data_IF_498409730146
#
_entry.id   IF_498409730146
#
_cell.length_a   1.000
_cell.length_b   1.000
_cell.length_c   1.000
_cell.angle_alpha   90.00
_cell.angle_beta   90.00
_cell.angle_gamma   90.00
#
_symmetry.space_group_name_H-M   'P 1'
#
loop_
_entity.id
_entity.type
_entity.pdbx_description
1 polymer ?
#
# COMPACT_ATOMS: atom_id res chain seq x y z
N UNK A 1 21.05 -2.58 9.32
CA UNK A 1 20.39 -1.38 8.23
C UNK A 1 18.76 -1.87 8.31
N UNK A 2 18.05 -0.89 8.40
CA UNK A 2 15.89 -0.60 8.04
C UNK A 2 16.17 -0.92 6.51
N UNK A 3 14.92 -1.88 5.85
CA UNK A 3 14.75 -1.98 4.91
C UNK A 3 16.11 -2.47 3.73
N UNK A 4 16.65 -3.46 4.31
CA UNK A 4 17.99 -3.89 3.46
C UNK A 4 17.66 -5.68 3.60
N UNK A 5 15.98 -6.01 2.57
CA UNK A 5 16.03 -7.46 2.07
C UNK A 5 16.75 -7.79 0.94
N UNK A 6 17.85 -8.84 0.82
CA UNK A 6 18.60 -9.39 0.11
C UNK A 6 18.20 -10.71 -0.60
N UNK A 7 17.01 -11.13 -0.48
CA UNK A 7 16.74 -12.64 -0.47
C UNK A 7 16.23 -12.56 -2.01
N UNK A 8 15.37 -11.22 -2.24
CA UNK A 8 14.23 -11.82 -3.54
C UNK A 8 14.43 -10.31 -4.58
N UNK A 9 15.13 -10.28 -5.70
CA UNK A 9 15.61 -9.30 -6.23
C UNK A 9 13.99 -8.08 -6.53
N UNK A 10 14.21 -7.30 -6.96
CA UNK A 10 12.35 -6.46 -7.06
C UNK A 10 11.90 -6.82 -8.61
N UNK A 11 12.53 -7.45 -9.75
CA UNK A 11 12.21 -8.39 -10.41
C UNK A 11 11.61 -9.92 -10.09
N UNK A 12 11.59 -10.00 -9.38
CA UNK A 12 11.01 -11.86 -8.44
C UNK A 12 10.19 -11.14 -7.70
N UNK A 13 9.83 -10.06 -6.94
CA UNK A 13 8.90 -9.46 -6.35
C UNK A 13 7.55 -9.17 -7.07
N UNK A 14 7.98 -8.01 -8.09
CA UNK A 14 6.86 -7.73 -8.92
C UNK A 14 6.31 -9.35 -10.15
N UNK A 15 7.56 -10.48 -10.98
CA UNK A 15 6.72 -11.66 -11.02
C UNK A 15 5.55 -12.35 -9.76
N UNK A 16 6.06 -12.15 -8.98
CA UNK A 16 4.83 -12.89 -7.82
C UNK A 16 4.01 -11.55 -7.93
N UNK A 17 3.94 -10.39 -7.47
CA UNK A 17 2.63 -9.58 -7.62
C UNK A 17 1.83 -10.08 -8.48
N UNK A 18 2.41 -9.87 -10.10
CA UNK A 18 1.59 -10.12 -10.67
C UNK A 18 0.54 -11.67 -11.11
N UNK A 19 1.45 -12.48 -10.75
CA UNK A 19 1.22 -13.73 -10.69
C UNK A 19 0.26 -14.09 -9.42
N UNK A 20 0.53 -13.15 -8.47
CA UNK A 20 -0.96 -13.77 -7.73
C UNK A 20 -2.36 -12.26 -8.17
N UNK A 21 -2.19 -11.35 -8.33
CA UNK A 21 -2.67 -10.31 -9.02
C UNK A 21 -3.55 -11.34 -9.93
N UNK A 22 -3.48 -11.83 -10.75
CA UNK A 22 -4.03 -13.25 -12.09
C UNK A 22 -4.77 -14.16 -10.92
N UNK A 23 -4.22 -14.20 -9.55
CA UNK A 23 -5.41 -15.28 -8.78
C UNK A 23 -6.48 -14.29 -8.43
N UNK A 24 -6.85 -13.03 -8.40
CA UNK A 24 -7.75 -12.54 -7.96
C UNK A 24 -7.39 -11.66 -6.38
N UNK A 25 -5.79 -11.54 -6.44
CA UNK A 25 -5.10 -10.71 -5.20
C UNK A 25 -4.74 -9.49 -5.14
N UNK A 26 -5.47 -8.32 -4.38
CA UNK A 26 -5.24 -7.14 -4.11
C UNK A 26 -3.92 -6.85 -3.76
N UNK A 27 -3.29 -5.88 -3.82
CA UNK A 27 -2.12 -5.28 -3.10
C UNK A 27 -2.06 -4.07 -2.58
N UNK A 28 -1.94 -3.60 -1.62
CA UNK A 28 -1.62 -2.24 -1.05
C UNK A 28 0.03 -2.00 -0.71
N UNK A 29 0.30 -1.20 -0.79
CA UNK A 29 1.84 -0.99 -0.39
C UNK A 29 2.05 0.23 0.66
N UNK A 30 2.91 -0.45 1.67
CA UNK A 30 2.59 0.42 2.99
C UNK A 30 4.19 1.19 3.21
N UNK A 31 4.47 2.67 2.87
CA UNK A 31 5.51 3.06 3.37
C UNK A 31 5.30 4.07 4.37
N UNK A 32 6.14 3.72 5.24
CA UNK A 32 6.94 4.32 6.80
C UNK A 32 7.47 5.84 6.10
N UNK A 33 7.35 6.38 6.02
CA UNK A 33 8.77 8.05 6.01
C UNK A 33 9.39 7.84 4.46
N UNK A 34 8.92 7.06 3.74
CA UNK A 34 9.06 7.06 2.12
C UNK A 34 8.35 7.59 1.48
N UNK A 35 8.97 7.57 0.13
CA UNK A 35 7.93 7.70 -1.15
C UNK A 35 7.43 6.38 -1.32
N UNK A 36 6.21 6.45 -0.76
CA UNK A 36 5.04 4.87 -1.00
C UNK A 36 5.05 4.48 -2.40
N UNK A 37 4.42 5.97 -3.04
CA UNK A 37 4.15 5.52 -4.31
C UNK A 37 4.77 5.01 -5.27
N UNK A 38 6.76 5.53 -5.53
CA UNK A 38 7.59 5.24 -6.23
C UNK A 38 8.21 4.23 -5.93
N UNK A 39 7.94 3.69 -4.38
CA UNK A 39 8.32 2.49 -4.48
C UNK A 39 7.19 0.96 -4.74
N UNK A 40 6.16 1.97 -4.45
CA UNK A 40 5.34 0.35 -4.99
C UNK A 40 5.31 0.18 -6.57
N UNK A 41 5.53 1.33 -7.29
CA UNK A 41 5.17 0.90 -8.51
C UNK A 41 6.33 0.44 -9.11
N UNK A 42 8.21 0.57 -8.25
CA UNK A 42 8.87 -0.17 -8.82
C UNK A 42 8.59 -2.07 -8.00
N UNK A 43 7.81 -2.12 -7.71
CA UNK A 43 7.31 -3.33 -7.45
C UNK A 43 5.84 -3.73 -7.89
N UNK A 44 5.49 -3.33 -8.94
CA UNK A 44 4.25 -3.52 -9.62
C UNK A 44 3.01 -3.42 -8.80
N UNK A 45 2.51 -2.53 -8.03
CA UNK A 45 1.70 -2.15 -7.49
C UNK A 45 0.95 -0.39 -7.98
N UNK A 46 -0.04 -0.42 -8.21
CA UNK A 46 -0.58 0.94 -8.60
C UNK A 46 -0.21 1.81 -7.28
N UNK A 47 0.46 3.19 -7.91
CA UNK A 47 0.60 4.42 -6.81
C UNK A 47 -0.63 5.06 -6.19
N UNK A 48 -1.33 4.81 -6.85
CA UNK A 48 -3.06 4.94 -6.44
C UNK A 48 -3.39 3.70 -4.52
N UNK A 49 -2.71 2.10 -4.88
CA UNK A 49 -2.77 1.57 -3.90
C UNK A 49 -1.68 1.58 -3.21
N UNK A 50 -1.05 2.95 -2.87
CA UNK A 50 0.21 3.04 -1.84
C UNK A 50 -0.28 3.98 -1.05
N UNK A 51 0.09 3.69 0.36
CA UNK A 51 -0.13 4.59 1.26
C UNK A 51 1.09 4.83 2.06
N UNK A 52 1.52 6.61 2.30
CA UNK A 52 2.70 6.61 3.06
C UNK A 52 1.83 7.47 4.19
N UNK A 53 2.21 6.39 5.37
CA UNK A 53 2.19 7.02 6.73
C UNK A 53 3.49 7.55 7.33
N UNK A 54 3.40 8.50 8.74
CA UNK A 54 4.50 9.18 9.48
C UNK A 54 4.94 7.71 10.71
N UNK A 55 5.55 7.58 10.88
CA UNK A 55 6.18 6.85 11.66
C UNK A 55 6.40 7.00 13.30
N UNK A 56 4.60 7.92 13.66
CA UNK A 56 4.42 8.15 14.86
C UNK A 56 3.64 7.87 15.42
N UNK A 57 3.02 7.37 16.86
CA UNK A 57 2.02 6.64 17.25
C UNK A 57 0.62 7.10 16.60
N UNK A 58 0.25 8.43 16.18
CA UNK A 58 -1.03 8.66 15.42
C UNK A 58 -1.01 8.38 13.77
N UNK A 59 0.14 8.13 13.33
CA UNK A 59 0.66 7.70 11.80
C UNK A 59 0.33 6.66 11.62
N UNK A 60 0.92 5.41 12.62
CA UNK A 60 0.34 4.14 12.36
C UNK A 60 -1.04 3.82 12.90
N UNK A 61 -1.81 4.60 13.90
CA UNK A 61 -3.51 4.27 13.68
C UNK A 61 -3.84 4.82 12.86
N UNK A 62 -3.40 5.85 12.02
CA UNK A 62 -4.31 6.27 10.59
C UNK A 62 -3.94 5.16 9.58
N UNK A 63 -3.03 4.55 9.26
CA UNK A 63 -2.36 4.09 8.97
C UNK A 63 -3.52 2.91 8.71
N UNK A 64 -3.33 2.07 10.09
CA UNK A 64 -4.14 1.20 10.39
C UNK A 64 -5.83 1.14 9.88
N UNK A 65 -6.06 2.45 10.02
CA UNK A 65 -7.56 3.30 9.85
C UNK A 65 -8.51 2.87 8.85
N UNK A 66 -7.27 3.17 7.55
CA UNK A 66 -6.91 3.48 6.07
C UNK A 66 -7.21 1.99 5.63
N UNK A 67 -6.69 1.24 5.92
CA UNK A 67 -6.49 -0.74 5.60
C UNK A 67 -7.79 -1.02 6.04
N UNK A 68 -8.16 -0.53 7.38
CA UNK A 68 -9.75 -1.11 7.75
C UNK A 68 -10.77 -0.15 7.14
N UNK A 69 -10.85 0.68 6.49
CA UNK A 69 -11.76 1.45 5.52
C UNK A 69 -11.69 1.14 4.26
N UNK A 70 -10.51 0.62 3.54
CA UNK A 70 -10.11 0.36 2.34
C UNK A 70 -10.86 -1.20 2.20
N UNK A 71 -10.79 -2.55 3.08
CA UNK A 71 -10.86 -3.67 3.45
C UNK A 71 -12.49 -3.46 3.39
N UNK A 72 -13.33 -2.08 4.14
CA UNK A 72 -15.02 -2.46 3.98
C UNK A 72 -15.46 -1.90 2.83
N UNK A 73 -14.72 -1.20 1.92
CA UNK A 73 -15.28 -0.91 0.94
C UNK A 73 -15.11 -2.24 -0.08
N UNK A 74 -14.05 -2.91 -0.22
CA UNK A 74 -13.44 -3.81 -0.84
C UNK A 74 -15.07 -4.80 -0.69
N UNK A 75 -15.04 -5.18 0.55
CA UNK A 75 -16.18 -6.50 1.02
C UNK A 75 -17.99 -5.60 0.68
N UNK A 76 -17.44 -4.66 0.67
CA UNK A 76 -19.12 -3.93 -0.06
C UNK A 76 -19.19 -3.69 -1.10
N UNK A 77 -18.19 -4.11 -2.21
CA UNK A 77 -18.36 -4.29 -3.79
C UNK A 77 -18.34 -2.65 -4.06
N UNK A 78 -18.12 -1.80 -3.94
CA UNK A 78 -18.30 -0.42 -3.67
C UNK A 78 -16.74 0.46 -4.23
N UNK A 79 -16.37 0.19 -5.83
CA UNK A 79 -15.30 0.48 -6.68
C UNK A 79 -15.54 2.10 -6.06
N UNK A 80 -14.99 3.02 -5.20
CA UNK A 80 -15.19 3.91 -4.91
C UNK A 80 -14.10 4.33 -4.11
N UNK A 81 -12.88 5.03 -4.44
CA UNK A 81 -11.46 5.60 -4.63
C UNK A 81 -11.26 6.69 -2.93
N UNK A 82 -12.75 6.56 -2.09
CA UNK A 82 -12.71 7.57 -1.26
C UNK A 82 -11.91 7.27 -0.35
N UNK A 83 -11.28 6.33 0.30
CA UNK A 83 -11.14 6.12 1.03
C UNK A 83 -9.54 6.55 1.80
N UNK A 84 -8.79 6.91 0.62
CA UNK A 84 -7.52 8.00 0.34
C UNK A 84 -7.38 8.94 1.19
N UNK A 85 -9.13 10.08 0.59
CA UNK A 85 -9.59 11.15 1.02
C UNK A 85 -9.17 11.57 2.97
N UNK A 86 -9.17 10.11 3.57
CA UNK A 86 -9.32 10.12 5.16
C UNK A 86 -7.61 10.57 5.20
N UNK A 87 -6.56 10.32 4.46
CA UNK A 87 -5.36 9.81 5.11
C UNK A 87 -3.95 11.11 3.53
N UNK A 88 -4.64 11.46 3.16
CA UNK A 88 -3.86 12.78 2.30
C UNK A 88 -4.09 13.96 3.24
N UNK A 89 -5.07 14.47 3.76
CA UNK A 89 -5.04 16.07 4.30
C UNK A 89 -4.19 16.19 5.67
N UNK A 90 -3.21 15.71 5.81
CA UNK A 90 -2.30 16.19 6.93
C UNK A 90 -1.23 16.83 6.28
N UNK A 91 -1.32 18.41 6.67
CA UNK A 91 0.08 19.29 6.50
C UNK A 91 1.09 18.70 7.46
#
# INVERSE_FOLDING_TARGET
MENASTEYSKATIQKMISDKKAQGWDFIFLGANIDAASEAQNLGIDADHAVKYRNTSTGVQKNFAAIAAYTRSAVQQQDDDSWKDNIEKDK
#
